data_IF_672761671255
#
_entry.id   IF_672761671255
#
_cell.length_a   1.000
_cell.length_b   1.000
_cell.length_c   1.000
_cell.angle_alpha   90.00
_cell.angle_beta   90.00
_cell.angle_gamma   90.00
#
_symmetry.space_group_name_H-M   'P 1'
#
loop_
_entity.id
_entity.type
_entity.pdbx_description
1 polymer ?
#
# COMPACT_ATOMS: atom_id res chain seq x y z
N UNK A 1 10.81 -27.08 -42.27
CA UNK A 1 11.82 -28.13 -41.31
C UNK A 1 12.62 -26.99 -40.97
N UNK A 2 12.58 -24.80 -40.87
CA UNK A 2 13.38 -24.25 -39.75
C UNK A 2 12.47 -23.42 -39.52
N UNK A 3 11.64 -23.76 -38.37
CA UNK A 3 11.54 -22.68 -37.42
C UNK A 3 12.09 -22.33 -36.27
N UNK A 4 13.25 -23.25 -35.99
CA UNK A 4 14.27 -23.46 -35.12
C UNK A 4 15.31 -22.15 -34.96
N UNK A 5 15.92 -22.35 -36.44
CA UNK A 5 16.82 -21.09 -37.01
C UNK A 5 16.15 -20.21 -37.00
N UNK A 6 15.00 -19.57 -37.10
CA UNK A 6 14.40 -18.62 -37.71
C UNK A 6 14.50 -17.76 -35.81
N UNK A 7 14.45 -18.43 -34.93
CA UNK A 7 13.57 -18.11 -33.57
C UNK A 7 15.20 -17.63 -33.00
N UNK A 8 16.51 -17.76 -33.65
CA UNK A 8 18.01 -17.80 -33.40
C UNK A 8 18.61 -16.43 -34.10
N UNK A 9 18.23 -15.70 -34.84
CA UNK A 9 18.82 -15.11 -35.59
C UNK A 9 17.91 -13.31 -35.32
N UNK A 10 16.64 -13.26 -34.65
CA UNK A 10 16.04 -11.95 -34.45
C UNK A 10 15.37 -11.78 -33.52
N UNK A 11 15.66 -12.43 -31.99
CA UNK A 11 14.80 -12.15 -30.97
C UNK A 11 15.39 -10.62 -30.50
N UNK A 12 15.11 -9.81 -30.95
CA UNK A 12 15.36 -8.27 -30.26
C UNK A 12 14.15 -8.66 -29.36
N UNK A 13 14.50 -7.81 -28.06
CA UNK A 13 13.45 -7.52 -26.98
C UNK A 13 12.94 -6.36 -27.93
N UNK A 14 11.28 -6.06 -27.87
CA UNK A 14 10.60 -5.11 -28.34
C UNK A 14 10.84 -4.50 -26.60
N UNK A 15 11.39 -2.98 -27.34
CA UNK A 15 11.26 -2.52 -26.29
C UNK A 15 9.91 -1.18 -26.41
N UNK A 16 9.23 -1.39 -25.45
CA UNK A 16 7.43 -0.10 -25.15
C UNK A 16 7.85 0.79 -24.65
N UNK A 17 7.82 2.55 -25.39
CA UNK A 17 7.85 3.20 -24.40
C UNK A 17 6.48 3.74 -24.14
N UNK A 18 5.97 4.09 -23.23
CA UNK A 18 4.62 4.21 -22.60
C UNK A 18 4.75 5.61 -21.48
N UNK A 19 3.37 6.17 -21.34
CA UNK A 19 3.54 7.37 -19.98
C UNK A 19 2.72 6.39 -19.44
N UNK A 20 2.42 6.64 -17.64
CA UNK A 20 1.65 5.81 -17.09
C UNK A 20 1.32 7.32 -16.04
N UNK A 21 0.02 7.44 -15.89
CA UNK A 21 -0.31 8.37 -14.79
C UNK A 21 -0.76 7.56 -14.10
N UNK A 22 -0.54 7.71 -12.43
CA UNK A 22 -0.75 6.79 -11.43
C UNK A 22 -2.24 7.60 -10.45
N UNK A 23 -2.52 6.58 -9.66
CA UNK A 23 -3.82 7.02 -9.01
C UNK A 23 -3.75 8.12 -8.45
N UNK A 24 -4.63 9.31 -8.58
CA UNK A 24 -4.64 10.55 -7.32
C UNK A 24 -5.11 10.09 -6.33
N UNK A 25 -4.29 10.91 -5.43
CA UNK A 25 -3.75 10.78 -4.03
C UNK A 25 -4.38 12.21 -3.03
N UNK A 26 -5.37 11.83 -2.45
CA UNK A 26 -5.63 12.82 -0.73
C UNK A 26 -5.89 12.26 0.50
N UNK A 27 -4.99 13.39 1.19
CA UNK A 27 -4.70 12.65 2.65
C UNK A 27 -5.18 14.20 3.56
N UNK A 28 -5.95 13.41 4.40
CA UNK A 28 -6.44 14.41 5.50
C UNK A 28 -6.00 13.68 6.75
N UNK A 29 -5.03 14.62 7.60
CA UNK A 29 -4.70 14.15 8.56
C UNK A 29 -4.69 15.19 10.07
N UNK A 30 -5.09 14.30 11.23
CA UNK A 30 -5.30 15.40 12.54
C UNK A 30 -4.44 14.78 13.70
N UNK A 31 -3.92 15.31 14.42
CA UNK A 31 -3.30 14.77 15.93
C UNK A 31 -3.87 15.89 16.85
N UNK A 32 -4.20 15.05 17.60
CA UNK A 32 -4.38 15.48 19.10
C UNK A 32 -3.01 15.26 20.50
N UNK A 33 -2.85 16.19 21.18
CA UNK A 33 -1.63 15.90 22.34
C UNK A 33 -2.39 15.52 23.21
N UNK A 34 -2.10 15.12 24.11
CA UNK A 34 -2.34 14.85 25.67
C UNK A 34 -1.65 16.24 26.78
N UNK A 35 -2.31 17.06 27.25
CA UNK A 35 -1.26 17.57 28.46
C UNK A 35 -0.76 16.13 29.44
N UNK A 36 0.19 16.58 30.29
CA UNK A 36 0.87 15.89 31.14
C UNK A 36 0.00 16.32 32.35
N UNK A 37 -0.50 15.84 33.23
CA UNK A 37 -1.48 16.41 34.33
C UNK A 37 -0.71 17.17 35.48
N UNK A 38 0.66 16.67 35.71
CA UNK A 38 1.62 16.97 36.13
C UNK A 38 2.51 18.19 36.29
N UNK A 39 2.79 17.83 34.43
CA UNK A 39 4.04 19.12 34.01
C UNK A 39 2.87 19.20 32.75
N UNK A 40 1.91 20.02 32.44
CA UNK A 40 1.10 20.97 31.86
C UNK A 40 1.91 21.06 30.07
N UNK A 41 3.01 22.24 30.39
CA UNK A 41 3.47 22.15 29.44
C UNK A 41 4.46 20.91 28.36
N UNK A 42 4.83 19.73 29.22
CA UNK A 42 4.96 18.74 28.61
C UNK A 42 4.48 17.70 27.71
N UNK A 43 4.40 17.42 26.56
CA UNK A 43 2.87 16.40 26.35
C UNK A 43 3.06 14.99 27.09
N UNK A 44 1.80 13.86 27.37
CA UNK A 44 2.00 12.92 27.64
C UNK A 44 2.14 12.48 26.53
N UNK A 45 1.48 12.06 25.26
CA UNK A 45 1.34 11.23 24.45
C UNK A 45 0.29 12.08 23.58
N UNK A 46 0.43 11.25 22.12
CA UNK A 46 -0.80 11.84 21.13
C UNK A 46 -1.25 10.77 20.62
N UNK A 47 -2.35 11.21 20.23
CA UNK A 47 -3.24 10.23 18.75
C UNK A 47 -3.01 10.80 17.32
N UNK A 48 -3.06 10.06 16.71
CA UNK A 48 -2.93 10.96 15.27
C UNK A 48 -3.66 9.41 14.33
N UNK A 49 -4.66 10.91 13.69
CA UNK A 49 -5.88 9.80 12.36
C UNK A 49 -5.32 10.79 11.05
N UNK A 50 -5.28 9.51 9.95
CA UNK A 50 -5.26 9.75 8.25
C UNK A 50 -6.82 9.16 8.01
N UNK A 51 -6.73 9.72 6.94
CA UNK A 51 -7.91 9.71 6.04
C UNK A 51 -7.13 9.62 5.01
N UNK A 52 -7.37 8.73 3.77
CA UNK A 52 -6.66 8.90 2.69
C UNK A 52 -7.44 7.93 1.59
N UNK A 53 -7.71 8.98 0.60
CA UNK A 53 -8.82 8.64 -0.86
C UNK A 53 -7.80 8.48 -1.74
N UNK A 54 -7.87 7.17 -2.59
CA UNK A 54 -7.45 7.30 -3.38
C UNK A 54 -8.03 6.23 -4.66
N UNK A 55 -7.85 7.52 -5.99
CA UNK A 55 -8.72 7.11 -7.18
C UNK A 55 -7.65 6.12 -7.73
N UNK A 56 -7.84 4.74 -7.77
CA UNK A 56 -7.69 3.74 -7.93
C UNK A 56 -7.65 3.84 -10.07
N UNK A 57 -9.49 3.83 -10.10
CA UNK A 57 -9.82 4.04 -11.25
C UNK A 57 -9.20 5.11 -12.20
N UNK A 58 -8.43 6.05 -11.52
CA UNK A 58 -8.04 7.14 -12.62
C UNK A 58 -6.36 6.67 -13.37
N UNK A 59 -5.81 5.36 -12.48
CA UNK A 59 -4.57 5.30 -13.65
C UNK A 59 -4.52 5.21 -15.25
N UNK A 60 -3.81 5.88 -15.81
CA UNK A 60 -3.94 5.61 -17.44
C UNK A 60 -2.77 5.49 -17.92
N UNK A 61 -2.32 4.61 -18.96
CA UNK A 61 -1.77 4.66 -19.85
C UNK A 61 -1.54 4.87 -21.20
N UNK A 62 -0.74 5.55 -21.65
CA UNK A 62 -0.19 6.45 -23.11
C UNK A 62 1.09 6.31 -23.54
N UNK A 63 0.60 5.67 -25.11
CA UNK A 63 1.74 5.89 -25.89
C UNK A 63 1.95 7.29 -26.58
N UNK A 64 2.95 7.98 -27.10
CA UNK A 64 3.49 8.77 -27.78
C UNK A 64 3.52 8.29 -29.23
N UNK A 65 3.08 7.11 -29.32
CA UNK A 65 3.12 6.26 -30.59
C UNK A 65 1.82 6.57 -31.61
N UNK A 66 1.55 7.17 -32.90
CA UNK A 66 0.64 7.70 -33.38
C UNK A 66 0.06 6.64 -33.99
N UNK A 67 0.98 5.48 -34.49
CA UNK A 67 0.04 4.24 -34.53
C UNK A 67 -1.41 3.65 -34.24
N UNK A 68 -2.54 3.77 -35.32
CA UNK A 68 -3.69 3.78 -34.67
C UNK A 68 -4.04 2.12 -33.81
N UNK A 69 -3.02 1.29 -34.05
CA UNK A 69 -2.87 -0.33 -33.36
C UNK A 69 -2.93 0.05 -31.70
N UNK A 70 -2.02 1.25 -31.69
CA UNK A 70 -1.21 1.44 -30.27
C UNK A 70 -2.12 2.35 -29.55
N UNK A 71 -2.41 3.19 -30.56
CA UNK A 71 -3.85 3.96 -29.33
C UNK A 71 -4.79 3.09 -28.85
N UNK A 72 -5.34 2.11 -30.26
CA UNK A 72 -6.08 1.67 -29.85
C UNK A 72 -6.24 0.54 -28.79
N UNK A 73 -4.88 -0.45 -28.39
CA UNK A 73 -4.84 -1.22 -27.38
C UNK A 73 -4.84 -0.39 -26.00
N UNK A 74 -4.03 1.16 -25.94
CA UNK A 74 -4.45 1.73 -24.82
C UNK A 74 -5.65 2.41 -24.31
N UNK A 75 -6.44 2.65 -24.94
CA UNK A 75 -7.64 2.68 -25.25
C UNK A 75 -8.49 1.38 -24.60
N UNK A 76 -8.34 0.60 -24.90
CA UNK A 76 -8.97 -1.07 -24.09
C UNK A 76 -8.68 -1.06 -22.99
N UNK A 77 -7.05 -0.94 -22.73
CA UNK A 77 -6.37 -0.82 -21.41
C UNK A 77 -7.06 0.04 -20.49
N UNK A 78 -7.29 1.39 -20.81
CA UNK A 78 -8.12 2.17 -19.58
C UNK A 78 -8.90 1.94 -19.84
N UNK A 79 -9.95 1.27 -20.29
CA UNK A 79 -11.18 1.00 -20.68
C UNK A 79 -11.11 -0.20 -19.11
N UNK A 80 -10.42 -0.98 -19.20
CA UNK A 80 -10.73 -2.20 -18.50
C UNK A 80 -9.92 -1.41 -17.25
N UNK A 81 -9.32 -0.50 -16.97
CA UNK A 81 -8.85 -0.58 -15.40
C UNK A 81 -9.98 0.54 -14.71
N UNK A 82 -10.34 1.16 -15.94
CA UNK A 82 -11.87 2.10 -15.15
C UNK A 82 -13.12 0.88 -14.67
N UNK A 83 -13.13 -0.23 -15.40
CA UNK A 83 -14.07 -0.86 -15.21
C UNK A 83 -13.46 -2.13 -14.06
N UNK A 84 -12.77 -2.40 -13.69
CA UNK A 84 -11.70 -2.97 -13.20
C UNK A 84 -12.10 -2.40 -11.53
N UNK A 85 -11.32 -1.36 -11.42
CA UNK A 85 -11.04 -0.40 -10.39
C UNK A 85 -12.06 0.85 -10.00
N UNK A 86 -11.74 0.91 -8.41
CA UNK A 86 -12.90 2.08 -7.55
C UNK A 86 -11.93 2.79 -6.87
N UNK A 87 -12.60 3.88 -7.39
CA UNK A 87 -12.20 4.97 -5.57
C UNK A 87 -11.55 3.70 -4.40
N UNK A 88 -10.91 4.06 -3.17
CA UNK A 88 -11.42 3.95 -2.11
C UNK A 88 -10.55 4.74 -1.04
N UNK A 89 -10.82 4.58 0.42
CA UNK A 89 -10.46 5.06 1.29
C UNK A 89 -10.01 4.22 2.49
N UNK A 90 -8.65 4.89 2.95
CA UNK A 90 -7.79 4.17 3.67
C UNK A 90 -7.66 5.01 5.24
N UNK A 91 -7.61 4.01 5.48
CA UNK A 91 -7.64 4.84 7.31
C UNK A 91 -6.06 4.46 8.19
N UNK A 92 -6.19 4.96 9.03
CA UNK A 92 -4.98 5.29 9.89
C UNK A 92 -4.90 6.00 10.89
N UNK A 93 -4.81 5.14 12.07
CA UNK A 93 -4.51 5.35 13.21
C UNK A 93 -3.14 5.00 14.42
N UNK A 94 -2.72 6.08 15.12
CA UNK A 94 -1.80 5.70 15.64
C UNK A 94 -1.51 6.34 16.87
N UNK A 95 -0.64 5.95 18.01
CA UNK A 95 -0.81 6.36 19.32
C UNK A 95 0.52 6.50 20.03
N UNK A 96 1.31 7.11 20.74
CA UNK A 96 2.27 7.21 21.47
C UNK A 96 1.92 7.93 23.03
N UNK A 97 2.17 6.83 24.03
CA UNK A 97 2.32 7.43 25.14
C UNK A 97 3.74 7.64 25.84
N UNK A 98 3.99 8.62 26.82
CA UNK A 98 4.95 8.44 27.96
C UNK A 98 4.33 7.98 29.21
N UNK A 99 5.14 6.90 29.48
CA UNK A 99 4.87 5.95 30.63
C UNK A 99 5.58 6.56 31.82
N UNK A 100 6.80 6.54 32.60
CA UNK A 100 7.64 6.90 33.57
C UNK A 100 8.93 7.00 33.10
N UNK A 101 9.34 8.16 33.39
CA UNK A 101 10.81 8.66 32.92
C UNK A 101 11.31 8.22 31.19
N UNK A 102 11.93 7.58 30.84
CA UNK A 102 12.76 7.43 29.55
C UNK A 102 11.68 6.56 28.64
N UNK A 103 10.80 5.76 29.23
CA UNK A 103 10.08 5.13 28.47
C UNK A 103 8.29 5.28 27.64
N UNK A 104 8.18 4.90 26.85
CA UNK A 104 7.50 5.29 25.95
C UNK A 104 6.52 3.93 25.29
N UNK A 105 5.31 3.96 24.82
CA UNK A 105 4.46 2.85 24.77
C UNK A 105 3.63 3.49 23.12
N UNK A 106 3.56 2.59 22.31
CA UNK A 106 2.83 3.25 21.43
C UNK A 106 1.86 1.69 20.41
N UNK A 107 0.84 2.64 19.70
CA UNK A 107 0.04 1.20 19.55
C UNK A 107 -0.24 2.34 17.85
N UNK A 108 -0.33 1.28 17.13
CA UNK A 108 -1.36 1.57 15.48
C UNK A 108 -1.97 0.74 15.10
N UNK A 109 -2.72 1.12 13.84
CA UNK A 109 -3.51 0.08 13.17
C UNK A 109 -3.88 1.09 11.44
N UNK A 110 -4.15 0.51 10.88
CA UNK A 110 -4.16 0.85 9.44
C UNK A 110 -5.32 -0.01 8.47
N UNK A 111 -6.51 0.06 7.98
CA UNK A 111 -6.85 -0.22 7.29
C UNK A 111 -7.00 -0.16 5.67
N UNK A 112 -6.85 -0.95 4.84
CA UNK A 112 -6.49 -0.41 3.63
C UNK A 112 -7.66 -1.24 2.42
N UNK A 113 -8.68 -0.82 2.10
CA UNK A 113 -9.59 -1.44 1.48
C UNK A 113 -9.69 -2.01 0.17
N UNK A 114 -10.75 -2.65 -0.58
CA UNK A 114 -10.60 -3.15 -2.01
C UNK A 114 -10.62 -1.85 -3.06
N UNK A 115 -8.99 -2.02 -3.64
CA UNK A 115 -9.18 -1.07 -4.92
C UNK A 115 -10.10 -1.76 -6.41
N UNK A 116 -10.86 -2.98 -5.94
CA UNK A 116 -11.47 -2.95 -6.78
C UNK A 116 -13.31 -3.07 -6.74
N UNK A 117 -13.68 -3.07 -8.35
CA UNK A 117 -15.17 -2.84 -7.67
C UNK A 117 -16.44 -4.01 -8.12
N UNK A 118 -15.32 -5.33 -8.28
CA UNK A 118 -16.67 -6.36 -8.30
C UNK A 118 -16.70 -6.68 -7.19
N UNK A 119 -17.61 -7.21 -6.39
CA UNK A 119 -18.00 -7.46 -5.56
C UNK A 119 -17.84 -9.34 -5.23
N UNK A 120 -16.76 -9.89 -6.02
CA UNK A 120 -16.91 -11.44 -6.48
C UNK A 120 -15.60 -11.47 -5.54
N UNK A 121 -14.34 -10.85 -5.34
CA UNK A 121 -13.88 -11.01 -4.49
C UNK A 121 -13.21 -9.32 -3.55
N UNK A 122 -12.85 -9.15 -2.45
CA UNK A 122 -12.08 -8.40 -2.17
C UNK A 122 -10.36 -8.36 -1.61
N UNK A 123 -10.13 -7.57 -2.39
CA UNK A 123 -8.34 -7.34 -2.02
C UNK A 123 -8.77 -6.47 -0.59
N UNK A 124 -8.15 -6.57 0.35
CA UNK A 124 -8.13 -5.53 1.74
C UNK A 124 -6.63 -5.87 2.85
N UNK A 125 -6.53 -4.96 3.15
CA UNK A 125 -5.17 -4.60 3.85
C UNK A 125 -5.64 -4.55 5.08
N UNK A 126 -5.35 -5.54 6.62
CA UNK A 126 -5.40 -5.06 7.59
C UNK A 126 -4.21 -4.76 8.47
N UNK A 127 -3.49 -3.80 9.19
CA UNK A 127 -2.05 -3.88 9.98
C UNK A 127 -2.41 -3.54 10.95
N UNK A 128 -2.34 -4.01 12.07
CA UNK A 128 -1.96 -3.67 13.50
C UNK A 128 -0.52 -3.50 14.32
N UNK A 129 0.02 -2.86 14.86
CA UNK A 129 1.30 -2.59 15.35
C UNK A 129 1.44 -2.12 16.74
N UNK A 130 2.41 -2.58 17.47
CA UNK A 130 2.56 -2.32 19.17
C UNK A 130 3.99 -1.97 18.89
N UNK A 131 4.85 -1.07 20.01
CA UNK A 131 6.15 -0.80 20.08
C UNK A 131 6.21 -0.13 21.53
N UNK A 132 7.57 -0.19 21.80
CA UNK A 132 7.95 -0.38 23.03
C UNK A 132 9.44 0.60 22.58
N UNK A 133 9.40 1.74 23.45
CA UNK A 133 10.75 2.94 23.12
C UNK A 133 11.26 3.37 24.46
N UNK A 134 12.75 3.41 24.74
CA UNK A 134 13.59 3.65 25.54
C UNK A 134 14.22 4.78 25.41
N UNK A 135 14.10 6.09 25.66
CA UNK A 135 15.17 7.33 25.44
C UNK A 135 15.40 7.90 26.51
N UNK A 136 16.96 7.78 26.22
CA UNK A 136 17.97 8.91 27.63
C UNK A 136 18.13 10.26 26.56
N UNK A 137 19.13 10.91 27.04
CA UNK A 137 19.68 12.45 26.45
C UNK A 137 20.59 12.12 25.51
N UNK A 138 21.18 10.53 25.18
CA UNK A 138 21.97 10.03 24.17
C UNK A 138 21.86 9.16 23.56
N UNK A 139 20.87 8.23 24.14
CA UNK A 139 20.23 6.98 23.19
C UNK A 139 19.30 6.55 23.32
N UNK A 140 18.43 6.04 22.28
CA UNK A 140 17.54 5.40 22.11
C UNK A 140 17.18 3.88 21.87
N UNK A 141 16.12 2.98 21.62
CA UNK A 141 16.04 1.94 21.68
C UNK A 141 14.45 1.82 21.06
N UNK A 142 14.17 1.40 20.56
CA UNK A 142 13.09 1.14 19.72
C UNK A 142 12.50 -0.59 19.58
N UNK A 143 11.73 -1.30 20.11
CA UNK A 143 11.11 -2.47 19.83
C UNK A 143 9.96 -2.03 19.38
N UNK A 144 9.47 -3.03 17.90
CA UNK A 144 8.01 -2.65 17.41
C UNK A 144 8.25 -4.65 16.82
N UNK A 145 6.27 -4.94 16.99
CA UNK A 145 5.89 -5.59 16.63
C UNK A 145 4.68 -5.29 15.63
N UNK A 146 5.03 -5.65 14.53
CA UNK A 146 3.73 -5.22 13.01
C UNK A 146 3.01 -6.81 12.91
N UNK A 147 1.82 -6.60 12.57
CA UNK A 147 1.31 -7.97 11.94
C UNK A 147 0.23 -7.16 10.94
N UNK A 148 0.42 -7.92 10.27
CA UNK A 148 -0.14 -7.68 8.73
C UNK A 148 -1.29 -8.52 7.80
N UNK A 149 -2.18 -8.58 8.20
CA UNK A 149 -3.18 -9.25 7.33
C UNK A 149 -4.07 -9.22 6.16
N UNK A 150 -3.76 -9.74 5.12
CA UNK A 150 -4.13 -9.30 3.27
C UNK A 150 -5.10 -10.39 3.38
N UNK A 151 -6.01 -9.94 2.56
CA UNK A 151 -6.89 -10.61 1.36
C UNK A 151 -6.85 -10.27 -0.08
N UNK A 152 -6.62 -11.04 -0.58
CA UNK A 152 -6.57 -10.94 -2.10
C UNK A 152 -7.09 -12.47 -2.71
N UNK A 153 -7.49 -11.96 -3.86
CA UNK A 153 -7.77 -12.75 -5.08
C UNK A 153 -6.50 -13.25 -6.47
N UNK A 154 -6.22 -14.14 -6.42
CA UNK A 154 -5.30 -14.97 -7.67
C UNK A 154 -5.94 -15.34 -8.56
N UNK A 155 -5.44 -14.64 -9.61
CA UNK A 155 -6.14 -15.38 -11.28
C UNK A 155 -4.91 -16.19 -11.50
N UNK A 156 -4.94 -17.21 -11.88
CA UNK A 156 -3.55 -18.27 -12.11
C UNK A 156 -3.67 -18.20 -13.59
N UNK A 157 -4.46 -18.67 -14.32
CA UNK A 157 -5.00 -18.18 -15.49
C UNK A 157 -6.74 -17.25 -16.34
N UNK A 158 -6.51 -17.22 -16.81
CA UNK A 158 -7.72 -15.94 -17.41
C UNK A 158 -8.59 -17.12 -18.70
N UNK A 159 -9.75 -17.04 -18.70
CA UNK A 159 -9.95 -17.81 -20.17
C UNK A 159 -10.89 -16.51 -21.29
N UNK A 160 -10.78 -16.97 -21.98
CA UNK A 160 -11.33 -15.88 -23.26
C UNK A 160 -12.81 -16.26 -23.07
N UNK A 161 -13.47 -17.55 -22.95
CA UNK A 161 -14.89 -17.44 -23.35
C UNK A 161 -15.72 -18.08 -21.59
N UNK A 162 -15.26 -18.05 -20.47
CA UNK A 162 -15.73 -18.64 -19.34
C UNK A 162 -15.27 -17.66 -18.55
N UNK A 163 -15.93 -18.03 -17.25
CA UNK A 163 -15.85 -17.32 -16.24
C UNK A 163 -14.29 -17.68 -15.59
N UNK A 164 -13.46 -16.44 -15.55
CA UNK A 164 -12.17 -16.42 -14.91
C UNK A 164 -12.07 -17.67 -13.29
N UNK A 165 -11.69 -18.58 -13.20
CA UNK A 165 -11.35 -19.40 -12.04
C UNK A 165 -10.35 -18.08 -10.47
N UNK A 166 -10.41 -17.94 -9.86
CA UNK A 166 -9.86 -17.47 -9.05
C UNK A 166 -9.46 -18.08 -7.56
N UNK A 167 -8.67 -17.82 -6.77
CA UNK A 167 -8.61 -18.52 -5.69
C UNK A 167 -8.08 -17.42 -4.68
N UNK A 168 -8.81 -17.37 -3.90
CA UNK A 168 -9.27 -16.88 -2.53
C UNK A 168 -7.56 -17.06 -1.78
N UNK A 169 -6.90 -15.62 -1.36
CA UNK A 169 -5.44 -15.64 -1.05
C UNK A 169 -5.72 -15.05 0.44
N UNK A 170 -6.01 -15.62 1.73
CA UNK A 170 -5.25 -14.91 3.10
C UNK A 170 -3.87 -14.72 3.65
N UNK A 171 -3.36 -13.95 3.49
CA UNK A 171 -1.99 -13.90 4.06
C UNK A 171 -1.61 -13.50 5.58
N UNK A 172 -0.78 -14.00 6.12
CA UNK A 172 -0.93 -13.42 7.75
C UNK A 172 0.93 -12.95 7.83
N UNK A 173 1.23 -11.92 8.05
CA UNK A 173 2.40 -11.24 8.01
C UNK A 173 2.84 -11.09 9.36
N UNK A 174 3.58 -11.73 9.93
CA UNK A 174 4.53 -10.71 11.56
C UNK A 174 5.72 -10.45 11.35
N UNK A 175 6.04 -9.39 11.83
CA UNK A 175 7.69 -8.33 11.67
C UNK A 175 7.65 -8.19 12.76
N UNK A 176 9.21 -7.79 12.66
CA UNK A 176 9.44 -7.79 14.41
C UNK A 176 10.69 -6.75 13.95
N UNK A 177 10.85 -5.89 14.38
CA UNK A 177 11.84 -4.49 14.14
C UNK A 177 12.61 -3.83 15.57
N UNK A 178 13.81 -3.93 15.41
CA UNK A 178 14.92 -3.24 16.86
C UNK A 178 15.38 -1.76 16.19
N UNK A 179 15.13 -0.99 16.58
CA UNK A 179 16.13 0.48 16.31
C UNK A 179 16.91 0.84 17.40
N UNK A 180 18.10 0.93 17.02
CA UNK A 180 19.16 1.74 18.19
C UNK A 180 20.01 2.91 17.61
N UNK A 181 19.55 4.17 18.29
CA UNK A 181 20.37 5.38 17.57
C UNK A 181 21.19 5.90 19.01
N UNK A 182 21.77 6.87 18.48
CA UNK A 182 22.65 7.36 19.26
C UNK A 182 22.63 9.39 18.98
N UNK A 183 22.69 10.55 19.88
CA UNK A 183 22.22 11.46 19.97
C UNK A 183 24.12 12.16 20.02
N UNK A 184 24.09 13.04 19.41
CA UNK A 184 25.67 13.91 19.45
C UNK A 184 24.98 14.89 19.79
#
# INVERSE_FOLDING_TARGET
YDLMNNYKNNFYPASYDYTMTTPAKAIVSSSYFFANPSKPTQPLGFISADIEWVKYAGTRFYSNDNNQEVVSYYNDLNYVIKNTYQNNINFKIGSEVKLNGNWMARAGTAFYGSPYKDGGFKASQFVLSGGIGYRTEKHFIDLTIMNTMVKDAIFPYRLTEKSSYYADFKGNNLMFNIGYGIRF
#
